data_IF_239828956775
#
_entry.id   IF_239828956775
#
_cell.length_a   1.000
_cell.length_b   1.000
_cell.length_c   1.000
_cell.angle_alpha   90.00
_cell.angle_beta   90.00
_cell.angle_gamma   90.00
#
_symmetry.space_group_name_H-M   'P 1'
#
loop_
_entity.id
_entity.type
_entity.pdbx_description
1 polymer ?
#
# COMPACT_ATOMS: atom_id res chain seq x y z
N UNK A 1 -10.23 -35.96 -1.47
CA UNK A 1 -9.54 -35.68 -0.96
C UNK A 1 -9.76 -33.51 -0.89
N UNK A 2 -10.04 -33.33 0.13
CA UNK A 2 -10.41 -31.74 0.88
C UNK A 2 -9.18 -31.27 0.62
N UNK A 3 -9.23 -30.02 -0.41
CA UNK A 3 -7.72 -28.95 -0.84
C UNK A 3 -7.95 -28.23 0.28
N UNK A 4 -6.38 -28.16 1.38
CA UNK A 4 -6.15 -27.38 2.51
C UNK A 4 -7.23 -25.87 2.40
N UNK A 5 -7.98 -25.50 3.13
CA UNK A 5 -8.30 -24.12 3.09
C UNK A 5 -7.21 -22.92 2.88
N UNK A 6 -7.21 -22.25 1.77
CA UNK A 6 -6.82 -21.04 1.21
C UNK A 6 -6.75 -20.30 2.08
N UNK A 7 -5.14 -19.80 2.57
CA UNK A 7 -4.92 -18.76 3.27
C UNK A 7 -4.62 -17.26 2.57
N UNK A 8 -5.13 -16.36 3.35
CA UNK A 8 -4.64 -15.04 2.88
C UNK A 8 -3.60 -14.38 2.02
N UNK A 9 -3.15 -14.02 0.86
CA UNK A 9 -2.29 -13.71 0.58
C UNK A 9 -2.50 -12.26 0.13
N UNK A 10 -1.76 -11.45 0.09
CA UNK A 10 -1.39 -10.04 0.17
C UNK A 10 -0.18 -9.34 -0.61
N UNK A 11 -0.11 -9.10 -1.84
CA UNK A 11 0.66 -8.86 -2.87
C UNK A 11 0.47 -6.78 -3.14
N UNK A 12 1.85 -6.42 -2.35
CA UNK A 12 1.71 -4.92 -2.55
C UNK A 12 2.70 -4.75 -3.02
N UNK A 13 2.40 -3.43 -3.96
CA UNK A 13 4.01 -3.03 -4.64
C UNK A 13 3.48 -1.04 -4.63
N UNK A 14 4.52 -0.48 -4.67
CA UNK A 14 4.27 1.13 -4.61
C UNK A 14 5.01 1.49 -6.40
N UNK A 15 4.07 2.52 -6.35
CA UNK A 15 3.53 2.52 -7.92
C UNK A 15 4.01 4.26 -8.56
N UNK A 16 4.07 4.72 -9.56
CA UNK A 16 3.73 6.15 -9.65
C UNK A 16 2.03 6.56 -9.49
N UNK A 17 1.52 5.74 -10.12
CA UNK A 17 -0.10 5.19 -9.89
C UNK A 17 -0.16 4.09 -10.45
N UNK A 18 -1.72 4.00 -9.93
CA UNK A 18 -2.74 2.47 -9.99
C UNK A 18 -3.37 2.34 -10.14
N UNK A 19 -4.52 1.88 -10.96
CA UNK A 19 -6.05 1.76 -11.39
C UNK A 19 -6.70 0.40 -10.97
N UNK A 20 -7.46 0.12 -10.79
CA UNK A 20 -8.09 -1.39 -10.32
C UNK A 20 -9.50 -0.78 -11.00
N UNK A 21 -9.72 -2.00 -11.99
CA UNK A 21 -10.58 -1.70 -13.07
C UNK A 21 -11.43 -3.06 -13.13
N UNK A 22 -12.45 -3.56 -13.22
CA UNK A 22 -13.13 -4.88 -13.68
C UNK A 22 -12.47 -6.24 -13.33
N UNK A 23 -11.95 -5.96 -11.94
CA UNK A 23 -10.84 -7.35 -11.68
C UNK A 23 -9.57 -7.18 -11.70
N UNK A 24 -9.25 -6.46 -12.65
CA UNK A 24 -7.74 -5.98 -13.24
C UNK A 24 -6.91 -4.43 -12.48
N UNK A 25 -5.50 -5.17 -11.99
CA UNK A 25 -5.17 -3.82 -11.76
C UNK A 25 -3.78 -3.29 -12.61
N UNK A 26 -3.79 -2.24 -13.13
CA UNK A 26 -3.00 -1.28 -14.01
C UNK A 26 -1.97 -0.56 -13.51
N UNK A 27 -0.80 -0.65 -13.14
CA UNK A 27 0.08 -0.01 -12.55
C UNK A 27 1.12 0.83 -12.92
N UNK A 28 1.39 2.19 -13.31
CA UNK A 28 2.38 2.82 -13.87
C UNK A 28 3.36 2.93 -13.53
N UNK A 29 5.16 2.66 -13.47
CA UNK A 29 5.58 2.81 -12.54
C UNK A 29 6.18 1.85 -11.38
N UNK A 30 5.84 0.52 -11.89
CA UNK A 30 5.67 -0.67 -10.11
C UNK A 30 7.07 -0.92 -10.15
N UNK A 31 7.02 -0.84 -8.50
CA UNK A 31 8.15 -1.75 -8.16
C UNK A 31 9.06 -1.01 -7.74
N UNK A 32 9.18 0.61 -7.31
CA UNK A 32 10.53 1.54 -6.94
C UNK A 32 9.89 1.08 -5.65
N UNK A 33 11.54 1.13 -4.44
CA UNK A 33 11.60 1.50 -3.48
C UNK A 33 12.58 2.81 -2.83
N UNK A 34 12.38 3.29 -3.74
CA UNK A 34 13.16 4.39 -3.79
C UNK A 34 12.31 6.09 -3.89
N UNK A 35 12.34 7.23 -3.76
CA UNK A 35 11.72 8.47 -4.28
C UNK A 35 12.31 9.53 -3.53
N UNK A 36 11.96 10.62 -4.31
CA UNK A 36 12.29 12.15 -4.03
C UNK A 36 13.54 12.23 -4.53
N UNK A 37 13.95 12.99 -4.32
CA UNK A 37 13.89 14.32 -2.87
C UNK A 37 12.99 15.44 -3.30
N UNK A 38 12.30 15.48 -4.11
CA UNK A 38 11.23 16.63 -3.78
C UNK A 38 10.06 15.16 -4.05
N UNK A 39 8.78 15.85 -3.31
CA UNK A 39 7.31 15.02 -2.83
C UNK A 39 6.82 14.85 -4.16
N UNK A 40 6.43 13.80 -4.86
CA UNK A 40 5.78 13.35 -5.90
C UNK A 40 4.26 12.30 -5.74
N UNK A 41 3.96 12.75 -6.56
CA UNK A 41 2.51 11.85 -6.26
C UNK A 41 3.20 9.93 -5.89
N UNK A 42 2.04 8.99 -5.65
CA UNK A 42 2.80 7.47 -5.78
C UNK A 42 1.53 6.97 -5.24
N UNK A 43 1.44 5.37 -5.70
CA UNK A 43 0.18 4.73 -5.28
C UNK A 43 0.54 3.91 -4.51
N UNK A 44 -0.17 3.01 -4.14
CA UNK A 44 -0.35 1.71 -3.08
C UNK A 44 -0.95 1.21 -4.02
N UNK A 45 -0.64 -0.19 -4.53
CA UNK A 45 -1.29 -1.19 -5.59
C UNK A 45 -0.88 -2.79 -5.30
N UNK A 46 -2.20 -2.92 -4.46
CA UNK A 46 -2.88 -4.39 -3.65
C UNK A 46 -3.30 -5.29 -4.30
N UNK A 47 -2.66 -6.56 -4.37
CA UNK A 47 -3.61 -7.69 -4.96
C UNK A 47 -3.97 -8.76 -3.48
N UNK A 48 -4.86 -8.51 -3.30
CA UNK A 48 -5.44 -10.09 -2.40
C UNK A 48 -5.60 -11.15 -2.93
N UNK A 49 -5.27 -11.87 -2.46
CA UNK A 49 -5.98 -13.56 -2.46
C UNK A 49 -7.57 -13.74 -1.66
N UNK A 50 -8.29 -13.75 -1.28
CA UNK A 50 -9.33 -13.58 -0.71
C UNK A 50 -9.76 -15.24 -0.42
N UNK A 51 -9.57 -15.91 0.73
CA UNK A 51 -9.74 -17.28 1.22
C UNK A 51 -11.76 -17.24 0.51
N UNK A 52 -11.51 -19.11 0.03
CA UNK A 52 -13.04 -18.78 -0.62
C UNK A 52 -13.85 -19.01 0.94
N UNK A 53 -13.53 -19.35 1.79
CA UNK A 53 -14.36 -18.96 3.65
C UNK A 53 -14.52 -18.11 3.96
N UNK A 54 -13.41 -16.81 3.61
CA UNK A 54 -13.74 -14.90 3.97
C UNK A 54 -14.27 -14.43 2.79
N UNK A 55 -14.93 -15.52 1.88
CA UNK A 55 -16.04 -14.50 0.80
C UNK A 55 -17.27 -14.20 1.47
N UNK A 56 -18.00 -13.44 0.47
CA UNK A 56 -19.01 -12.31 1.10
C UNK A 56 -19.47 -11.84 2.61
N UNK A 57 -18.20 -11.65 2.63
CA UNK A 57 -18.27 -11.08 4.13
C UNK A 57 -17.03 -9.93 3.73
N UNK A 58 -17.72 -8.63 4.79
CA UNK A 58 -16.72 -7.76 4.53
C UNK A 58 -15.30 -7.97 5.86
N UNK A 59 -14.31 -7.51 4.95
CA UNK A 59 -13.07 -6.85 6.36
C UNK A 59 -13.11 -5.81 6.27
N UNK A 60 -11.78 -5.60 7.62
CA UNK A 60 -11.51 -3.89 7.09
C UNK A 60 -10.13 -3.85 7.03
N UNK A 61 -10.02 -3.16 6.49
CA UNK A 61 -8.45 -3.07 5.76
C UNK A 61 -7.70 -1.64 6.66
N UNK A 62 -6.55 -1.64 7.34
CA UNK A 62 -5.37 -0.79 7.81
C UNK A 62 -4.51 -0.59 6.82
N UNK A 63 -4.29 0.22 6.32
CA UNK A 63 -3.17 0.79 5.31
C UNK A 63 -2.56 2.40 6.58
N UNK A 64 -1.42 1.90 6.54
CA UNK A 64 -0.56 2.84 7.61
C UNK A 64 0.90 2.75 7.05
N UNK A 65 1.01 4.01 7.34
CA UNK A 65 2.56 4.52 6.59
C UNK A 65 3.32 4.95 8.10
N UNK A 66 4.33 4.02 8.31
CA UNK A 66 5.36 3.94 9.27
C UNK A 66 6.80 4.14 8.82
N UNK A 67 7.48 4.69 10.12
CA UNK A 67 8.81 5.07 9.99
C UNK A 67 9.78 3.92 10.57
N UNK A 68 11.34 4.22 10.22
CA UNK A 68 12.21 3.05 10.59
C UNK A 68 11.97 2.47 11.91
N UNK A 69 11.65 3.26 12.59
CA UNK A 69 11.10 2.48 13.63
C UNK A 69 9.68 1.74 14.15
N UNK A 70 9.05 1.89 12.94
CA UNK A 70 7.66 0.85 13.25
C UNK A 70 6.71 1.83 13.77
N UNK A 71 6.64 3.64 13.83
CA UNK A 71 6.13 3.89 14.78
C UNK A 71 5.25 4.49 13.57
N UNK A 72 3.74 5.10 13.65
CA UNK A 72 2.91 5.87 12.32
C UNK A 72 3.31 7.13 12.01
N UNK A 73 3.64 7.60 10.88
CA UNK A 73 4.13 8.93 10.61
C UNK A 73 2.84 9.46 10.78
N UNK A 74 3.70 10.87 11.39
CA UNK A 74 2.45 11.87 11.76
C UNK A 74 2.51 13.27 10.38
N UNK A 75 1.23 13.09 9.53
CA UNK A 75 1.51 14.33 8.73
C UNK A 75 0.41 15.58 9.49
N UNK A 76 0.60 16.99 9.00
CA UNK A 76 0.09 18.31 9.29
C UNK A 76 -1.71 18.16 9.13
N UNK A 77 -2.10 17.66 9.95
CA UNK A 77 -3.72 18.03 9.65
C UNK A 77 -4.50 19.35 10.07
N UNK A 78 -5.92 19.39 9.90
CA UNK A 78 -6.58 20.69 10.15
C UNK A 78 -6.65 21.00 11.74
N UNK A 79 -6.51 20.28 12.19
CA UNK A 79 -6.56 20.97 14.14
C UNK A 79 -5.07 20.59 15.07
N UNK A 80 -4.52 19.37 14.47
CA UNK A 80 -3.33 18.71 14.91
C UNK A 80 -2.68 17.52 14.12
N UNK A 81 -1.12 17.36 13.93
CA UNK A 81 -1.07 16.30 13.63
C UNK A 81 -1.35 14.97 13.74
N UNK A 82 -1.22 14.38 12.40
CA UNK A 82 -2.41 12.86 12.38
C UNK A 82 -1.43 11.68 11.80
N UNK A 83 -1.65 10.72 12.05
CA UNK A 83 -1.05 9.42 11.53
C UNK A 83 -1.67 9.37 10.02
N UNK A 84 -0.89 9.25 8.88
CA UNK A 84 -0.77 8.80 7.54
C UNK A 84 -1.50 7.46 7.40
N UNK A 85 -3.24 7.16 7.85
CA UNK A 85 -3.54 6.01 7.71
C UNK A 85 -4.32 5.93 6.97
N UNK A 86 -4.75 5.20 5.76
CA UNK A 86 -6.19 5.23 5.11
C UNK A 86 -6.92 3.26 5.91
N UNK A 87 -7.93 3.48 5.72
CA UNK A 87 -9.33 2.67 6.52
C UNK A 87 -10.22 2.20 5.01
N UNK A 88 -9.89 1.01 4.46
CA UNK A 88 -10.81 0.78 3.57
C UNK A 88 -12.44 -0.53 4.22
N UNK A 89 -13.03 -0.57 2.89
CA UNK A 89 -13.63 -1.99 3.42
C UNK A 89 -13.61 -3.09 2.25
N UNK A 90 -13.26 -4.31 2.31
CA UNK A 90 -12.76 -5.43 1.59
C UNK A 90 -14.18 -6.28 1.24
N UNK A 91 -14.71 -6.44 0.35
CA UNK A 91 -15.69 -7.41 0.31
C UNK A 91 -15.81 -8.25 -1.11
N UNK A 92 -15.84 -9.75 -1.51
CA UNK A 92 -15.12 -10.08 -2.52
C UNK A 92 -16.92 -11.01 -2.66
N UNK A 93 -17.03 -10.99 -3.43
CA UNK A 93 -18.18 -11.75 -3.84
C UNK A 93 -18.38 -13.13 -4.65
N UNK A 94 -18.61 -14.96 -4.06
CA UNK A 94 -18.40 -15.94 -4.64
C UNK A 94 -19.03 -15.62 -6.07
N UNK A 95 -17.95 -16.01 -7.29
CA UNK A 95 -18.79 -16.70 -8.68
C UNK A 95 -19.62 -17.21 -8.66
N UNK A 96 -20.76 -17.81 -9.44
CA UNK A 96 -21.87 -19.22 -9.77
C UNK A 96 -20.94 -19.82 -10.61
N UNK A 97 -21.38 -21.10 -10.20
CA UNK A 97 -20.43 -22.22 -10.87
C UNK A 97 -18.58 -22.51 -10.24
N UNK A 98 -18.25 -21.02 -9.34
CA UNK A 98 -16.46 -21.62 -8.83
C UNK A 98 -16.27 -22.41 -8.27
N UNK A 99 -15.39 -23.40 -8.16
CA UNK A 99 -14.87 -24.64 -7.21
C UNK A 99 -15.08 -24.08 -5.83
N UNK A 100 -15.21 -24.90 -4.92
CA UNK A 100 -15.19 -24.59 -3.35
C UNK A 100 -13.53 -24.43 -3.38
N UNK A 101 -12.97 -23.58 -2.42
CA UNK A 101 -11.33 -23.72 -1.88
C UNK A 101 -10.71 -22.75 -2.89
N UNK A 102 -11.11 -22.25 -3.72
CA UNK A 102 -10.22 -21.05 -5.24
C UNK A 102 -10.60 -20.11 -4.34
N UNK A 103 -9.34 -19.41 -4.23
CA UNK A 103 -8.76 -18.41 -3.65
C UNK A 103 -9.59 -17.29 -5.08
N UNK A 104 -10.36 -16.15 -3.81
CA UNK A 104 -10.60 -15.00 -4.87
C UNK A 104 -9.93 -13.73 -5.22
N UNK A 105 -9.41 -13.35 -6.16
CA UNK A 105 -8.38 -12.05 -6.93
C UNK A 105 -9.37 -11.01 -6.33
N UNK A 106 -9.18 -9.74 -5.77
CA UNK A 106 -9.71 -8.58 -5.44
C UNK A 106 -8.25 -7.52 -5.70
N UNK A 107 -8.18 -6.89 -6.64
CA UNK A 107 -7.43 -5.70 -6.87
C UNK A 107 -7.93 -4.63 -6.24
N UNK A 108 -6.24 -3.31 -5.51
CA UNK A 108 -7.01 -2.07 -4.70
C UNK A 108 -6.05 -1.65 -5.49
N UNK A 109 -6.14 -0.37 -5.82
CA UNK A 109 -5.64 0.72 -5.93
C UNK A 109 -5.68 2.16 -5.17
N UNK A 110 -5.03 3.02 -4.14
CA UNK A 110 -4.95 4.15 -3.94
C UNK A 110 -3.67 4.73 -4.19
N UNK A 111 -4.59 5.77 -4.67
CA UNK A 111 -3.31 6.33 -5.59
C UNK A 111 -3.23 7.85 -4.15
N UNK A 112 -1.97 8.31 -4.11
CA UNK A 112 -1.64 9.29 -3.12
C UNK A 112 -0.77 10.67 -3.35
N UNK A 113 -1.24 11.63 -2.94
CA UNK A 113 -0.84 12.85 -3.26
C UNK A 113 0.78 12.97 -2.62
N UNK A 114 1.65 14.34 -2.99
CA UNK A 114 2.56 14.40 -2.45
C UNK A 114 2.99 14.35 -0.71
N UNK A 115 3.51 13.51 -0.21
CA UNK A 115 3.72 13.36 0.82
C UNK A 115 4.88 14.15 1.53
N UNK A 116 4.82 15.29 2.69
CA UNK A 116 6.04 16.26 3.03
C UNK A 116 6.80 15.73 3.88
N UNK A 117 7.31 14.21 3.44
CA UNK A 117 7.95 13.08 4.26
C UNK A 117 9.36 13.87 4.57
N UNK A 118 10.40 13.36 5.80
CA UNK A 118 11.72 14.03 5.42
C UNK A 118 12.36 12.64 4.61
N UNK A 119 13.93 12.94 4.57
CA UNK A 119 14.91 12.12 4.10
C UNK A 119 14.44 10.99 5.29
N UNK A 120 14.82 9.66 4.44
CA UNK A 120 14.08 8.60 5.76
C UNK A 120 14.01 7.29 5.18
N UNK A 121 13.86 6.14 5.70
CA UNK A 121 13.37 5.26 5.21
C UNK A 121 12.10 4.81 6.18
N UNK A 122 10.76 4.34 5.07
CA UNK A 122 9.41 4.40 5.17
C UNK A 122 9.19 2.90 4.99
N UNK A 123 7.57 2.67 6.06
CA UNK A 123 6.94 1.22 5.30
C UNK A 123 5.31 1.65 5.00
N UNK A 124 4.87 1.47 3.75
CA UNK A 124 3.54 0.99 3.79
C UNK A 124 3.20 -0.18 4.55
N UNK A 125 2.29 -0.23 5.36
CA UNK A 125 1.77 -1.70 6.12
C UNK A 125 0.29 -2.01 5.23
N UNK A 126 -0.32 -2.80 5.11
CA UNK A 126 -2.12 -3.56 4.79
C UNK A 126 -1.99 -4.36 5.48
N UNK A 127 -3.13 -4.17 6.69
CA UNK A 127 -3.20 -5.26 7.66
C UNK A 127 -4.72 -5.49 7.38
N UNK A 128 -5.17 -6.73 6.99
CA UNK A 128 -6.55 -7.21 7.14
C UNK A 128 -7.14 -7.39 8.62
N UNK A 129 -7.85 -6.89 9.48
CA UNK A 129 -8.49 -6.85 11.06
C UNK A 129 -8.40 -7.95 11.24
N UNK A 130 -9.28 -8.35 10.73
CA UNK A 130 -10.01 -9.90 10.93
C UNK A 130 -9.62 -10.94 11.16
N UNK A 131 -9.02 -10.97 9.76
CA UNK A 131 -7.71 -12.27 9.69
C UNK A 131 -6.25 -11.68 9.82
N UNK A 132 -5.60 -10.89 10.98
CA UNK A 132 -4.76 -10.68 11.90
C UNK A 132 -3.58 -11.09 10.66
N UNK A 133 -3.92 -10.28 9.60
CA UNK A 133 -2.79 -10.96 8.04
C UNK A 133 -2.13 -9.40 7.37
N UNK A 134 -0.87 -9.42 7.68
CA UNK A 134 -0.44 -8.12 7.50
C UNK A 134 0.96 -8.37 6.08
N UNK A 135 0.89 -6.93 5.24
CA UNK A 135 1.84 -7.41 4.40
C UNK A 135 2.53 -5.61 4.15
N UNK A 136 3.98 -5.70 4.45
CA UNK A 136 4.71 -4.20 4.44
C UNK A 136 5.28 -4.32 2.59
N UNK A 137 5.36 -2.70 2.32
CA UNK A 137 6.42 -2.66 1.43
C UNK A 137 7.16 -1.40 1.70
N UNK A 138 8.17 -1.14 1.66
CA UNK A 138 9.34 -0.79 2.28
C UNK A 138 9.87 0.35 1.06
N UNK A 139 10.14 1.28 1.43
CA UNK A 139 10.63 2.77 0.20
C UNK A 139 11.76 3.27 1.11
N UNK A 140 12.39 4.20 0.41
CA UNK A 140 12.91 5.10 1.02
C UNK A 140 13.40 7.00 0.29
N UNK A 141 12.77 7.75 1.27
CA UNK A 141 12.85 9.14 0.80
C UNK A 141 14.64 9.97 0.78
N UNK A 142 14.42 10.01 -0.58
CA UNK A 142 15.81 10.85 -0.29
C UNK A 142 16.41 11.65 0.38
N UNK A 143 17.23 12.79 -0.04
CA UNK A 143 17.93 13.65 0.55
C UNK A 143 18.07 14.33 -0.63
N UNK A 144 17.52 15.91 -1.23
CA UNK A 144 18.06 16.74 -1.53
C UNK A 144 19.56 16.49 -2.14
N UNK A 145 20.06 16.50 -3.44
CA UNK A 145 21.57 16.80 -3.65
C UNK A 145 22.16 18.13 -3.29
N UNK A 146 23.13 17.79 -1.90
CA UNK A 146 23.86 19.14 -1.93
C UNK A 146 24.57 20.23 -3.17
N UNK A 147 24.09 21.44 -3.37
CA UNK A 147 24.59 22.02 -4.62
C UNK A 147 25.60 22.76 -3.68
N UNK A 148 26.93 22.88 -3.87
CA UNK A 148 28.20 22.97 -3.92
C UNK A 148 28.20 24.27 -4.34
N UNK A 149 27.88 25.56 -4.06
CA UNK A 149 28.43 26.75 -4.98
C UNK A 149 29.69 27.25 -4.45
N UNK A 150 31.05 27.00 -5.73
CA UNK A 150 31.93 27.58 -5.37
C UNK A 150 31.87 29.17 -5.37
N UNK A 151 32.71 29.54 -4.79
CA UNK A 151 32.65 31.31 -4.68
C UNK A 151 33.14 31.24 -6.12
N UNK A 152 32.88 32.89 -6.46
CA UNK A 152 33.35 33.39 -7.95
C UNK A 152 35.19 33.72 -7.44
N UNK A 153 35.67 33.35 -8.40
CA UNK A 153 36.91 33.65 -8.39
C UNK A 153 37.17 34.92 -8.77
N UNK A 154 37.99 35.71 -8.09
CA UNK A 154 38.54 37.30 -7.83
C UNK A 154 39.35 37.05 -9.08
#
# INVERSE_FOLDING_TARGET
MESPPSAWKIIMLLADSAQAVEGKLYILGGGWSATGPMPTPSAIAIKFEVPWEAANRKHHLRIELLDSDGRPVLLPGPEAPQPMLIQADLEVGRPPGMTPGTPLDSPLAINIGPLPLQPGRYEWRCTVVEANVSQSCAFSFREPPVTVRLPPMQ
#
